data_IF_537185660189
#
_entry.id   IF_537185660189
#
_cell.length_a   1.000
_cell.length_b   1.000
_cell.length_c   1.000
_cell.angle_alpha   90.00
_cell.angle_beta   90.00
_cell.angle_gamma   90.00
#
_symmetry.space_group_name_H-M   'P 1'
#
loop_
_entity.id
_entity.type
_entity.pdbx_description
1 polymer ?
#
# COMPACT_ATOMS: atom_id res chain seq x y z
N UNK A 1 1.04 33.90 -2.22
CA UNK A 1 1.53 33.05 -3.07
C UNK A 1 0.96 31.89 -1.84
N UNK A 2 0.46 30.98 -2.19
CA UNK A 2 -0.53 30.18 -0.82
C UNK A 2 0.31 28.93 -1.63
N UNK A 3 1.52 28.16 -0.93
CA UNK A 3 2.01 27.06 -1.67
C UNK A 3 0.88 25.92 -1.28
N UNK A 4 0.66 25.12 -1.95
CA UNK A 4 -0.04 23.93 -2.01
C UNK A 4 0.65 23.03 -1.15
N UNK A 5 0.11 22.53 -0.58
CA UNK A 5 0.46 21.58 0.37
C UNK A 5 0.65 20.28 -0.65
N UNK A 6 1.84 19.82 -0.68
CA UNK A 6 2.20 18.74 -1.40
C UNK A 6 2.09 17.38 -0.59
N UNK A 7 0.70 17.38 -0.21
CA UNK A 7 0.81 15.88 0.20
C UNK A 7 2.21 14.60 0.17
N UNK A 8 2.75 14.15 1.46
CA UNK A 8 3.33 13.15 1.71
C UNK A 8 3.39 11.86 0.39
N UNK A 9 4.74 12.04 0.37
CA UNK A 9 4.67 10.52 -0.87
C UNK A 9 4.26 9.38 0.06
N UNK A 10 3.83 7.99 -0.58
CA UNK A 10 3.36 6.93 -0.93
C UNK A 10 5.08 5.61 -1.16
N UNK A 11 5.59 5.21 -0.11
CA UNK A 11 6.48 4.26 -0.35
C UNK A 11 6.02 2.85 -1.62
N UNK A 12 6.29 3.00 -2.97
CA UNK A 12 5.74 2.10 -3.50
C UNK A 12 7.18 0.55 -3.29
N UNK A 13 6.48 -0.50 -2.47
CA UNK A 13 6.53 -1.50 -2.10
C UNK A 13 7.07 -2.35 -3.27
N UNK A 14 6.86 -1.91 -4.46
CA UNK A 14 7.07 -2.97 -5.51
C UNK A 14 8.41 -2.77 -6.17
N UNK A 15 8.54 -1.57 -6.41
CA UNK A 15 9.38 -0.82 -6.76
C UNK A 15 10.84 -1.10 -6.65
N UNK A 16 11.43 -1.86 -7.62
CA UNK A 16 12.98 -2.11 -7.57
C UNK A 16 13.85 -1.42 -6.61
N UNK A 17 13.70 0.01 -6.80
CA UNK A 17 14.21 1.15 -6.46
C UNK A 17 14.12 1.06 -4.90
N UNK A 18 12.63 0.99 -4.35
CA UNK A 18 12.41 0.11 -3.04
C UNK A 18 13.43 -0.78 -2.31
N UNK A 19 13.39 -1.86 -3.63
CA UNK A 19 13.67 -3.00 -2.79
C UNK A 19 15.33 -2.73 -2.75
N UNK A 20 16.21 -2.17 -3.32
CA UNK A 20 17.68 -1.61 -3.33
C UNK A 20 17.78 -1.13 -1.77
N UNK A 21 16.83 0.12 -2.24
CA UNK A 21 17.41 0.78 -0.73
C UNK A 21 17.08 0.04 0.69
N UNK A 22 15.86 -0.76 0.73
CA UNK A 22 15.70 -1.34 1.73
C UNK A 22 16.68 -2.39 1.78
N UNK A 23 17.22 -3.17 1.36
CA UNK A 23 18.54 -3.83 1.11
C UNK A 23 19.45 -3.55 1.60
N UNK A 24 20.12 -2.31 1.43
CA UNK A 24 21.14 -1.18 2.01
C UNK A 24 20.80 -0.50 3.35
N UNK A 25 19.39 -0.58 3.62
CA UNK A 25 19.38 0.85 4.31
C UNK A 25 18.82 0.00 5.71
N UNK A 26 18.06 -0.76 5.71
CA UNK A 26 16.69 -1.61 6.48
C UNK A 26 17.60 -3.19 6.88
N UNK A 27 18.56 -3.58 7.20
CA UNK A 27 18.99 -4.93 6.98
C UNK A 27 18.54 -5.96 7.87
N UNK A 28 18.76 -5.09 8.64
CA UNK A 28 18.11 -5.63 10.16
C UNK A 28 16.03 -6.09 9.90
N UNK A 29 15.88 -5.11 9.46
CA UNK A 29 14.27 -5.69 9.30
C UNK A 29 14.01 -7.01 8.26
N UNK A 30 14.82 -7.04 7.26
CA UNK A 30 15.01 -8.37 6.15
C UNK A 30 15.29 -9.27 7.11
N UNK A 31 17.00 -9.20 7.43
CA UNK A 31 17.17 -10.65 8.51
C UNK A 31 16.04 -10.97 9.22
N UNK A 32 15.30 -10.46 10.10
CA UNK A 32 14.07 -10.89 10.70
C UNK A 32 12.70 -11.59 9.92
N UNK A 33 13.10 -11.61 8.53
CA UNK A 33 12.26 -12.22 7.50
C UNK A 33 13.14 -13.49 6.78
N UNK A 34 14.11 -13.67 7.15
CA UNK A 34 15.40 -14.47 6.55
C UNK A 34 15.48 -13.96 4.85
N UNK A 35 15.62 -12.62 4.80
CA UNK A 35 16.12 -12.53 3.46
C UNK A 35 17.16 -11.33 3.27
N UNK A 36 18.18 -11.71 2.94
CA UNK A 36 19.64 -10.79 2.45
C UNK A 36 19.22 -9.59 1.39
N UNK A 37 18.49 -10.26 0.51
CA UNK A 37 18.17 -9.25 -0.94
C UNK A 37 16.94 -9.30 -1.35
N UNK A 38 16.29 -8.38 -1.08
CA UNK A 38 14.80 -7.91 -1.21
C UNK A 38 14.04 -7.96 -3.05
N UNK A 39 13.63 -8.58 -3.21
CA UNK A 39 13.09 -8.66 -4.57
C UNK A 39 11.41 -8.49 -4.62
N UNK A 40 11.37 -8.60 -5.78
CA UNK A 40 9.79 -8.42 -6.05
C UNK A 40 8.93 -10.01 -5.57
N UNK A 41 9.42 -11.05 -5.77
CA UNK A 41 8.81 -11.91 -5.18
C UNK A 41 8.80 -12.33 -3.76
N UNK A 42 9.96 -11.51 -2.86
CA UNK A 42 9.67 -11.71 -1.57
C UNK A 42 8.20 -11.16 -1.34
N UNK A 43 8.01 -9.45 -2.02
CA UNK A 43 6.74 -8.73 -1.69
C UNK A 43 5.60 -9.86 -2.05
N UNK A 44 5.33 -10.30 -3.24
CA UNK A 44 4.20 -10.52 -3.75
C UNK A 44 4.17 -12.06 -2.76
N UNK A 45 5.25 -12.71 -2.11
CA UNK A 45 4.95 -13.90 -1.72
C UNK A 45 3.73 -14.19 -0.85
N UNK A 46 3.19 -15.07 -0.17
CA UNK A 46 2.23 -15.62 0.55
C UNK A 46 2.08 -15.56 1.98
N UNK A 47 2.99 -14.30 2.61
CA UNK A 47 3.06 -13.79 3.66
C UNK A 47 3.24 -12.17 3.89
N UNK A 48 2.18 -11.84 3.81
CA UNK A 48 2.12 -10.12 4.37
C UNK A 48 2.51 -9.79 5.45
N UNK A 49 3.34 -10.58 6.60
CA UNK A 49 4.38 -9.89 7.34
C UNK A 49 5.49 -9.24 6.96
N UNK A 50 6.52 -9.22 5.69
CA UNK A 50 7.24 -8.46 5.13
C UNK A 50 6.23 -7.36 4.36
N UNK A 51 5.43 -7.01 4.08
CA UNK A 51 4.63 -6.28 3.82
C UNK A 51 4.28 -5.34 4.67
N UNK A 52 4.06 -5.80 5.90
CA UNK A 52 3.64 -4.80 6.99
C UNK A 52 4.86 -4.61 7.93
N UNK A 53 5.76 -5.43 7.67
CA UNK A 53 6.71 -4.88 8.29
C UNK A 53 7.60 -3.99 7.39
N UNK A 54 7.40 -3.51 6.57
CA UNK A 54 8.00 -2.46 5.24
C UNK A 54 7.16 -1.36 5.95
N UNK A 55 5.97 -1.31 5.88
CA UNK A 55 4.83 -0.42 6.42
C UNK A 55 5.12 -0.12 7.68
N UNK A 56 5.66 -0.49 8.46
CA UNK A 56 6.22 -0.37 9.96
C UNK A 56 7.21 0.66 9.91
N UNK A 57 8.08 -0.04 8.97
CA UNK A 57 9.22 0.82 8.86
C UNK A 57 9.32 2.16 8.62
N UNK A 58 8.88 2.10 6.70
CA UNK A 58 8.26 3.47 6.58
C UNK A 58 7.46 4.52 7.27
N UNK A 59 6.62 4.01 8.22
CA UNK A 59 6.23 4.93 9.29
C UNK A 59 6.66 5.12 10.30
N UNK A 60 7.52 4.70 10.57
CA UNK A 60 9.13 5.03 11.95
C UNK A 60 9.89 6.28 10.94
N UNK A 61 10.32 6.39 9.82
CA UNK A 61 10.86 7.42 9.11
C UNK A 61 10.16 9.11 9.41
N UNK A 62 11.28 9.99 10.60
CA UNK A 62 10.52 10.90 10.24
C UNK A 62 12.02 12.11 9.80
N UNK A 63 11.91 13.18 9.15
CA UNK A 63 12.66 13.83 9.14
C UNK A 63 13.37 14.67 10.12
N UNK A 64 14.42 15.83 10.48
CA UNK A 64 15.70 16.30 11.59
C UNK A 64 14.49 16.94 12.61
N UNK A 65 12.94 17.47 12.33
CA UNK A 65 12.30 17.62 12.80
C UNK A 65 11.17 16.64 14.03
N UNK A 66 11.05 15.45 13.53
CA UNK A 66 10.25 14.33 13.52
C UNK A 66 9.05 14.32 13.04
N UNK A 67 8.74 14.99 11.82
CA UNK A 67 7.78 15.09 10.93
C UNK A 67 8.01 13.73 10.17
N UNK A 68 6.40 13.11 9.89
CA UNK A 68 6.82 12.04 8.97
C UNK A 68 7.19 12.42 7.65
N UNK A 69 7.80 11.24 6.91
CA UNK A 69 8.51 11.32 5.55
C UNK A 69 7.06 11.07 4.41
N UNK A 70 6.36 10.15 5.18
CA UNK A 70 5.52 9.23 4.06
C UNK A 70 4.10 8.85 5.00
N UNK A 71 2.83 9.03 3.67
CA UNK A 71 2.05 9.13 3.44
C UNK A 71 1.04 7.78 4.18
N UNK A 72 1.81 6.76 3.44
CA UNK A 72 1.61 5.32 3.27
C UNK A 72 2.34 4.12 2.30
N UNK A 73 1.93 3.52 2.57
CA UNK A 73 2.47 2.15 1.13
C UNK A 73 1.80 2.23 -0.06
N UNK A 74 2.02 1.73 -0.88
CA UNK A 74 1.50 1.13 -2.01
C UNK A 74 1.84 0.00 -2.31
N UNK A 75 0.76 -1.10 -2.39
CA UNK A 75 1.42 -2.48 -2.89
C UNK A 75 0.06 -3.20 -3.81
N UNK A 76 0.45 -4.26 -4.45
CA UNK A 76 0.04 -5.21 -5.10
C UNK A 76 -0.85 -6.68 -4.38
N UNK A 77 -2.29 -6.75 -4.44
CA UNK A 77 -2.93 -6.90 -3.77
C UNK A 77 -2.77 -9.19 -3.88
N UNK A 78 -2.88 -9.45 -3.14
CA UNK A 78 -2.87 -11.42 -3.34
C UNK A 78 -3.62 -12.06 -4.27
N UNK A 79 -4.86 -11.68 -4.17
CA UNK A 79 -5.87 -12.08 -5.14
C UNK A 79 -6.11 -11.90 -5.99
N UNK A 80 -5.46 -10.70 -6.98
CA UNK A 80 -5.42 -10.33 -8.66
C UNK A 80 -4.13 -9.34 -8.44
N UNK A 81 -4.16 -8.98 -9.74
CA UNK A 81 -3.08 -7.80 -9.77
C UNK A 81 -3.75 -6.61 -10.04
N UNK A 82 -4.41 -6.06 -8.67
CA UNK A 82 -5.02 -5.22 -8.09
C UNK A 82 -4.04 -4.23 -7.15
N UNK A 83 -3.97 -2.73 -7.78
CA UNK A 83 -3.53 -1.63 -6.55
C UNK A 83 -4.18 -1.33 -5.76
N UNK A 84 -3.05 -1.42 -4.33
CA UNK A 84 -3.86 -1.35 -2.99
C UNK A 84 -2.96 -0.16 -2.52
N UNK A 85 -3.64 0.40 -1.28
CA UNK A 85 -2.70 1.33 -0.78
C UNK A 85 -3.10 1.44 0.79
N UNK A 86 -2.43 1.36 1.65
CA UNK A 86 -2.53 1.83 3.22
C UNK A 86 -1.88 2.92 3.31
N UNK A 87 -2.81 3.73 4.20
CA UNK A 87 -2.56 5.44 4.49
C UNK A 87 -2.19 4.78 5.81
N UNK A 88 -1.13 5.66 6.31
CA UNK A 88 -0.39 5.77 7.13
C UNK A 88 -1.57 6.87 8.78
N UNK A 89 -1.91 6.45 9.50
CA UNK A 89 -2.15 7.62 10.79
C UNK A 89 -1.36 9.12 10.73
N UNK A 90 -2.27 9.73 10.48
CA UNK A 90 -1.70 11.29 10.52
C UNK A 90 -1.61 11.96 8.58
N UNK A 91 -1.58 10.89 8.19
CA UNK A 91 -1.68 11.35 6.35
C UNK A 91 -2.44 12.42 6.16
N UNK A 92 -2.46 13.39 5.62
CA UNK A 92 -3.45 14.28 5.43
C UNK A 92 -4.23 14.01 4.13
N UNK A 93 -5.72 13.96 4.45
CA UNK A 93 -6.75 13.66 3.30
C UNK A 93 -8.08 14.23 3.44
N UNK A 94 -8.51 14.72 2.16
CA UNK A 94 -9.50 15.47 2.10
C UNK A 94 -10.58 14.74 1.11
N UNK A 95 -12.03 14.90 1.70
CA UNK A 95 -12.88 13.98 0.88
C UNK A 95 -13.09 14.65 -0.31
N UNK A 96 -12.63 14.28 -1.62
CA UNK A 96 -13.28 14.43 -3.09
C UNK A 96 -14.48 14.39 -3.37
N UNK A 97 -15.12 13.04 -2.67
CA UNK A 97 -16.56 12.61 -3.28
C UNK A 97 -17.02 11.59 -2.35
N UNK A 98 -18.35 11.24 -2.84
CA UNK A 98 -19.29 10.00 -1.88
C UNK A 98 -20.12 9.81 -2.66
N UNK A 99 -19.87 8.32 -2.82
CA UNK A 99 -21.07 7.57 -3.79
C UNK A 99 -21.30 6.07 -2.85
N UNK A 100 -22.78 6.15 -3.22
CA UNK A 100 -23.54 4.41 -2.47
C UNK A 100 -22.49 3.61 -3.59
N UNK A 101 -22.25 2.29 -3.39
CA UNK A 101 -21.83 1.35 -3.91
C UNK A 101 -23.62 0.35 -4.01
N UNK A 102 -24.11 0.66 -5.23
CA UNK A 102 -25.08 0.11 -5.79
C UNK A 102 -24.86 -1.30 -6.47
N UNK A 103 -25.55 -1.94 -6.44
CA UNK A 103 -25.60 -3.58 -7.56
C UNK A 103 -25.71 -3.30 -8.97
N UNK A 104 -25.62 -2.03 -9.30
CA UNK A 104 -25.45 -1.69 -10.45
C UNK A 104 -24.03 -1.16 -11.10
N UNK A 105 -23.39 -1.06 -10.06
CA UNK A 105 -22.09 -0.31 -9.81
C UNK A 105 -21.73 -0.69 -11.02
N UNK A 106 -20.81 -0.05 -12.10
CA UNK A 106 -19.81 -1.15 -12.96
C UNK A 106 -18.45 -1.61 -12.76
N UNK A 107 -18.10 -0.76 -11.38
CA UNK A 107 -17.03 -1.76 -10.64
C UNK A 107 -17.04 -2.72 -10.26
N UNK A 108 -18.09 -2.58 -9.51
CA UNK A 108 -18.68 -3.93 -8.61
C UNK A 108 -18.73 -5.21 -9.25
N UNK A 109 -19.75 -4.59 -10.70
CA UNK A 109 -20.15 -6.03 -11.15
C UNK A 109 -18.69 -6.26 -12.00
N UNK A 110 -18.13 -5.57 -12.77
CA UNK A 110 -16.71 -6.08 -13.23
C UNK A 110 -16.12 -6.71 -12.18
N UNK A 111 -15.67 -6.47 -11.23
CA UNK A 111 -15.26 -7.64 -9.70
C UNK A 111 -15.87 -8.78 -9.51
N UNK A 112 -17.17 -8.78 -9.66
CA UNK A 112 -17.93 -9.59 -9.77
C UNK A 112 -17.68 -11.01 -10.79
N UNK A 113 -18.07 -10.54 -11.88
CA UNK A 113 -18.13 -11.10 -13.30
C UNK A 113 -16.29 -12.02 -13.11
N UNK A 114 -15.24 -11.20 -12.75
CA UNK A 114 -14.15 -11.63 -12.79
C UNK A 114 -13.54 -13.11 -11.76
N UNK A 115 -14.36 -13.03 -10.70
CA UNK A 115 -14.78 -13.63 -9.63
C UNK A 115 -15.48 -14.80 -9.66
N UNK A 116 -16.54 -15.08 -10.73
CA UNK A 116 -17.25 -15.36 -10.83
C UNK A 116 -18.75 -15.67 -9.81
N UNK A 117 -19.13 -14.28 -9.11
CA UNK A 117 -19.73 -14.10 -7.89
C UNK A 117 -21.30 -13.61 -8.76
N UNK A 118 -22.23 -13.98 -7.76
CA UNK A 118 -23.49 -13.74 -7.66
C UNK A 118 -23.93 -12.13 -6.68
N UNK A 119 -25.02 -11.22 -7.22
CA UNK A 119 -25.55 -10.98 -5.93
C UNK A 119 -27.07 -11.60 -5.72
N UNK A 120 -26.97 -11.97 -4.50
CA UNK A 120 -28.47 -12.44 -4.26
C UNK A 120 -29.52 -11.66 -4.25
N UNK A 121 -30.73 -12.26 -4.20
CA UNK A 121 -32.16 -11.69 -4.53
C UNK A 121 -31.94 -9.92 -3.31
N UNK A 122 -32.18 -9.55 -4.26
CA UNK A 122 -32.50 -7.72 -2.96
C UNK A 122 -33.90 -7.84 -2.26
N UNK A 123 -34.35 -8.70 -1.27
CA UNK A 123 -35.53 -8.25 -0.47
C UNK A 123 -35.28 -7.05 0.22
#
# INVERSE_FOLDING_TARGET
>A
MQLKEVGLPFVDVESPTTHTFLTEHAPELLLQHDIENLDVAHVRGPNRLLTRAIAGWAYSRTDEHGEPLYAGIRYVSRVGDFECWAVFDGAHVELDSTQDITVDDPALREVANLYHLSFGPMT
#
